data_IF_430036309892
#
_entry.id   IF_430036309892
#
_cell.length_a   1.000
_cell.length_b   1.000
_cell.length_c   1.000
_cell.angle_alpha   90.00
_cell.angle_beta   90.00
_cell.angle_gamma   90.00
#
_symmetry.space_group_name_H-M   'P 1'
#
loop_
_entity.id
_entity.type
_entity.pdbx_description
1 polymer ?
#
# COMPACT_ATOMS: atom_id res chain seq x y z
N UNK A 1 -4.51 13.44 1.89
CA UNK A 1 -5.33 14.23 2.68
C UNK A 1 -5.24 14.00 3.88
N UNK A 2 -4.59 13.90 4.70
CA UNK A 2 -4.62 13.45 6.30
C UNK A 2 -4.72 14.00 6.99
N UNK A 3 -5.53 14.50 8.46
CA UNK A 3 -5.78 15.25 9.82
C UNK A 3 -4.25 15.47 10.06
N UNK A 4 -4.32 17.03 10.19
CA UNK A 4 -2.91 17.69 10.60
C UNK A 4 -2.68 17.63 11.86
N UNK A 5 -2.53 16.20 12.69
CA UNK A 5 -2.38 16.20 13.98
C UNK A 5 -0.90 15.94 14.70
N UNK A 6 -0.25 16.83 13.72
CA UNK A 6 1.31 16.51 14.11
C UNK A 6 1.77 17.41 15.38
N UNK A 7 1.11 18.33 15.86
CA UNK A 7 1.32 19.40 16.96
C UNK A 7 0.61 18.89 18.39
N UNK A 8 -0.09 17.68 17.97
CA UNK A 8 -0.92 16.88 18.94
C UNK A 8 0.13 15.66 19.49
N UNK A 9 0.93 15.10 19.19
CA UNK A 9 1.94 14.09 19.22
C UNK A 9 3.02 14.34 19.73
N UNK A 10 3.37 13.75 20.28
CA UNK A 10 5.06 13.75 21.36
C UNK A 10 5.14 12.71 20.14
N UNK A 11 6.72 13.49 19.34
CA UNK A 11 7.42 12.65 18.56
C UNK A 11 8.84 12.32 19.10
N UNK A 12 9.35 11.09 19.34
CA UNK A 12 10.21 10.66 19.92
C UNK A 12 11.09 10.33 18.60
N UNK A 13 12.47 10.37 18.43
CA UNK A 13 13.44 9.40 17.17
C UNK A 13 13.89 8.40 17.79
N UNK A 14 13.25 7.48 16.97
CA UNK A 14 13.91 5.93 17.54
C UNK A 14 15.08 5.54 16.32
N UNK A 15 16.31 4.82 17.00
CA UNK A 15 17.34 4.32 16.16
C UNK A 15 17.22 2.51 15.95
N UNK A 16 17.20 2.32 14.18
CA UNK A 16 16.98 1.06 14.50
C UNK A 16 17.59 -0.07 15.12
N UNK A 17 18.46 -0.19 15.37
CA UNK A 17 18.55 -1.12 17.34
C UNK A 17 17.73 -1.06 17.93
N UNK A 18 16.82 -0.10 17.77
CA UNK A 18 15.73 -0.29 19.22
C UNK A 18 14.45 -1.12 18.78
N UNK A 19 14.82 -0.91 17.17
CA UNK A 19 13.43 -1.90 16.02
C UNK A 19 13.63 -3.14 16.01
N UNK A 20 15.25 -3.76 16.60
CA UNK A 20 15.80 -4.76 15.95
C UNK A 20 14.73 -5.93 16.84
N UNK A 21 13.91 -6.76 16.30
CA UNK A 21 13.33 -8.01 16.57
C UNK A 21 12.02 -7.84 16.99
N UNK A 22 11.66 -5.91 16.73
CA UNK A 22 10.32 -5.73 16.99
C UNK A 22 9.69 -6.37 16.01
N UNK A 23 8.00 -6.46 16.28
CA UNK A 23 6.82 -6.74 14.92
C UNK A 23 6.31 -5.73 15.04
N UNK A 24 6.23 -4.99 13.81
CA UNK A 24 5.81 -4.17 13.04
C UNK A 24 4.52 -4.40 11.91
N UNK A 25 3.28 -3.41 12.46
CA UNK A 25 2.04 -3.71 12.25
C UNK A 25 2.20 -2.85 10.66
N UNK A 26 2.01 -2.53 9.45
CA UNK A 26 1.91 -1.75 8.51
C UNK A 26 0.95 -1.90 7.91
N UNK A 27 0.60 -0.28 7.39
CA UNK A 27 -0.27 0.19 7.03
C UNK A 27 -0.16 -0.17 5.12
N UNK A 28 -0.84 -1.34 4.56
CA UNK A 28 -0.38 -1.61 3.34
C UNK A 28 -0.71 -0.52 2.10
N UNK A 29 -1.89 -0.28 2.33
CA UNK A 29 -2.44 0.90 1.19
C UNK A 29 -1.49 1.89 1.49
N UNK A 30 -1.23 2.66 2.64
CA UNK A 30 -0.39 3.93 2.74
C UNK A 30 1.00 3.77 2.32
N UNK A 31 1.48 2.89 2.83
CA UNK A 31 3.09 2.55 1.82
C UNK A 31 2.84 2.12 0.36
N UNK A 32 1.72 1.42 0.30
CA UNK A 32 1.94 0.44 -1.11
C UNK A 32 1.42 2.16 -2.51
N UNK A 33 1.39 2.57 -1.87
CA UNK A 33 0.63 4.38 -2.54
C UNK A 33 1.75 4.77 -2.82
N UNK A 34 2.48 5.15 -1.81
CA UNK A 34 3.93 6.12 -1.62
C UNK A 34 4.99 5.15 -2.38
N UNK A 35 5.13 3.65 -3.28
CA UNK A 35 5.64 3.41 -3.89
C UNK A 35 5.46 2.81 -5.41
N UNK A 36 4.16 4.19 -5.63
CA UNK A 36 3.85 3.85 -7.38
C UNK A 36 4.70 4.74 -7.89
N UNK A 37 5.17 6.08 -7.05
CA UNK A 37 5.90 7.02 -7.72
C UNK A 37 7.56 6.54 -6.98
N UNK A 38 8.00 4.86 -7.05
CA UNK A 38 9.48 4.54 -6.56
C UNK A 38 9.62 4.26 -7.75
N UNK A 39 11.03 5.47 -8.52
CA UNK A 39 11.64 4.82 -9.53
C UNK A 39 12.98 5.34 -8.89
N UNK A 40 13.64 3.69 -9.38
CA UNK A 40 14.82 3.62 -8.96
C UNK A 40 15.74 5.10 -9.35
N UNK A 41 16.63 5.46 -8.98
CA UNK A 41 17.42 7.16 -9.40
C UNK A 41 18.18 7.04 -10.98
N UNK A 42 17.52 6.12 -11.87
CA UNK A 42 18.29 5.49 -13.16
C UNK A 42 17.11 6.21 -13.75
N UNK A 43 16.35 6.33 -13.81
CA UNK A 43 15.00 6.82 -15.35
C UNK A 43 15.28 8.50 -15.32
N UNK A 44 16.27 8.93 -16.20
CA UNK A 44 16.51 9.94 -16.76
C UNK A 44 15.73 9.66 -18.44
N UNK A 45 14.58 9.69 -18.58
CA UNK A 45 13.41 9.79 -19.83
C UNK A 45 12.20 10.58 -19.28
N UNK A 46 11.51 11.74 -20.08
CA UNK A 46 10.41 12.28 -19.62
C UNK A 46 9.01 11.75 -19.61
N UNK A 47 7.81 11.79 -18.78
CA UNK A 47 6.74 12.54 -19.35
C UNK A 47 5.71 11.05 -18.53
N UNK A 48 6.20 10.20 -18.06
CA UNK A 48 5.33 9.43 -16.45
C UNK A 48 6.76 8.59 -15.76
N UNK A 49 7.04 8.33 -14.58
CA UNK A 49 8.39 8.35 -13.89
C UNK A 49 7.78 6.81 -13.69
N UNK A 50 6.83 6.01 -14.50
CA UNK A 50 6.53 4.65 -14.02
C UNK A 50 7.06 3.42 -14.48
N UNK A 51 7.43 2.79 -13.93
CA UNK A 51 7.90 1.16 -14.73
C UNK A 51 6.87 0.87 -15.12
N UNK A 52 6.67 0.12 -16.39
CA UNK A 52 5.82 -0.33 -17.55
C UNK A 52 6.22 -2.16 -17.57
N UNK A 53 5.45 -2.37 -17.66
CA UNK A 53 5.50 -3.99 -17.88
C UNK A 53 5.26 -3.89 -19.71
N UNK A 54 5.71 -5.19 -20.48
CA UNK A 54 5.54 -5.14 -21.89
C UNK A 54 4.23 -4.99 -21.79
N UNK A 55 3.06 -5.39 -21.21
CA UNK A 55 1.30 -5.03 -21.15
C UNK A 55 1.04 -3.42 -21.05
N UNK A 56 1.87 -2.27 -20.43
CA UNK A 56 1.96 -1.16 -20.23
C UNK A 56 1.18 -1.00 -18.82
N UNK A 57 1.33 -1.85 -18.23
CA UNK A 57 1.13 -2.02 -16.64
C UNK A 57 1.85 -1.44 -15.83
N UNK A 58 1.65 -0.58 -14.88
CA UNK A 58 3.20 -0.43 -14.11
C UNK A 58 3.15 -1.81 -12.70
N UNK A 59 4.59 -1.38 -12.64
CA UNK A 59 5.10 -2.71 -11.66
C UNK A 59 5.91 -1.69 -10.76
N UNK A 60 6.13 -0.44 -10.51
CA UNK A 60 6.83 0.37 -9.47
C UNK A 60 6.28 0.03 -7.80
N UNK A 61 5.43 -0.63 -8.07
CA UNK A 61 4.74 -0.60 -6.40
C UNK A 61 5.69 -2.37 -6.42
N UNK A 62 5.58 -3.53 -6.62
CA UNK A 62 6.35 -4.66 -6.69
C UNK A 62 7.54 -4.79 -6.65
N UNK A 63 8.50 -3.94 -7.31
CA UNK A 63 10.05 -3.24 -7.06
C UNK A 63 10.20 -2.92 -5.48
N UNK A 64 9.42 -1.83 -5.51
CA UNK A 64 9.34 -0.99 -4.06
C UNK A 64 9.33 -1.70 -3.11
N UNK A 65 8.06 -2.55 -3.06
CA UNK A 65 7.35 -3.78 -2.13
C UNK A 65 8.96 -4.69 -2.07
N UNK A 66 9.16 -5.26 -2.81
CA UNK A 66 10.54 -6.52 -2.41
C UNK A 66 11.58 -5.52 -1.93
N UNK A 67 12.01 -4.00 -2.30
CA UNK A 67 13.25 -3.30 -2.02
C UNK A 67 13.16 -3.06 -0.44
N UNK A 68 11.60 -2.74 -0.16
CA UNK A 68 11.08 -2.36 1.75
C UNK A 68 11.28 -3.70 2.31
N UNK A 69 10.14 -4.47 2.19
CA UNK A 69 10.48 -6.07 2.65
C UNK A 69 12.36 -6.21 3.15
N UNK A 70 13.00 -6.28 2.31
CA UNK A 70 14.09 -7.03 2.24
C UNK A 70 14.96 -6.08 3.12
N UNK A 71 14.52 -4.67 3.14
CA UNK A 71 14.94 -3.86 4.21
C UNK A 71 14.50 -4.10 5.62
N UNK A 72 13.18 -4.43 5.41
CA UNK A 72 12.79 -4.72 7.19
C UNK A 72 13.34 -5.71 7.56
N UNK A 73 13.88 -6.72 6.52
CA UNK A 73 14.72 -8.64 6.82
C UNK A 73 15.94 -8.04 7.51
N UNK A 74 16.59 -7.32 6.94
CA UNK A 74 17.81 -6.67 6.84
C UNK A 74 18.51 -5.60 8.38
N UNK A 75 17.13 -5.22 9.03
CA UNK A 75 17.14 -5.17 9.84
C UNK A 75 16.50 -5.58 11.20
N UNK A 76 16.83 -6.88 10.79
CA UNK A 76 15.55 -7.57 12.27
C UNK A 76 14.77 -7.04 12.36
N UNK A 77 13.52 -6.67 11.50
CA UNK A 77 12.30 -5.98 11.88
C UNK A 77 11.21 -7.34 11.49
N UNK A 78 10.26 -7.54 11.67
CA UNK A 78 9.00 -8.19 11.55
C UNK A 78 7.76 -7.62 10.72
N UNK A 79 7.58 -7.38 9.97
CA UNK A 79 6.45 -6.93 8.89
C UNK A 79 5.44 -7.81 9.18
N UNK A 80 4.39 -7.22 9.60
CA UNK A 80 2.70 -7.77 9.38
C UNK A 80 2.06 -6.64 8.24
N UNK A 81 1.36 -7.35 7.17
CA UNK A 81 0.90 -6.34 5.98
C UNK A 81 -0.30 -6.17 6.51
N UNK A 82 -0.89 -4.76 6.88
CA UNK A 82 -2.65 -4.95 7.07
C UNK A 82 -3.25 -3.99 6.18
N UNK A 83 -4.07 -5.35 5.21
CA UNK A 83 -4.70 -4.50 4.04
C UNK A 83 -6.51 -3.76 4.17
N UNK A 84 -6.95 -2.90 3.63
CA UNK A 84 -8.18 -2.60 3.79
C UNK A 84 -9.21 -4.12 3.46
N UNK A 85 -10.53 -3.81 4.18
CA UNK A 85 -11.53 -4.97 3.88
C UNK A 85 -12.28 -4.58 3.16
N UNK A 86 -13.78 -4.89 3.25
CA UNK A 86 -14.52 -4.80 2.33
C UNK A 86 -15.27 -3.60 3.18
N UNK A 87 -15.67 -2.96 1.96
CA UNK A 87 -16.33 -1.68 2.19
C UNK A 87 -17.49 -1.63 2.95
N UNK A 88 -17.78 -0.95 4.05
CA UNK A 88 -19.14 -1.45 4.25
C UNK A 88 -20.43 -1.09 3.70
N UNK A 89 -21.41 -1.69 3.94
CA UNK A 89 -23.27 -1.81 3.22
C UNK A 89 -23.36 -0.29 3.22
N UNK A 90 -23.08 0.19 4.13
CA UNK A 90 -23.67 1.69 4.43
C UNK A 90 -22.44 2.77 3.39
N UNK A 91 -21.35 2.21 2.96
CA UNK A 91 -21.07 3.39 2.37
C UNK A 91 -21.43 2.84 1.07
N UNK A 92 -21.12 1.81 0.61
CA UNK A 92 -21.08 0.88 -0.69
C UNK A 92 -22.61 2.03 -1.11
N UNK A 93 -23.82 2.23 -0.59
CA UNK A 93 -24.82 3.03 -1.00
C UNK A 93 -24.84 4.13 -1.48
N UNK A 94 -23.62 4.77 -1.19
CA UNK A 94 -23.41 6.06 -1.25
C UNK A 94 -22.65 6.12 -1.98
N UNK A 95 -21.32 5.32 -2.47
CA UNK A 95 -20.52 5.25 -3.06
C UNK A 95 -20.56 4.82 -4.69
N UNK A 96 -20.01 5.12 -5.18
CA UNK A 96 -20.09 4.72 -6.84
C UNK A 96 -19.60 2.84 -6.59
N UNK A 97 -19.90 1.94 -7.45
CA UNK A 97 -20.10 0.83 -7.92
C UNK A 97 -18.47 0.48 -8.00
N UNK A 98 -17.11 0.67 -7.63
CA UNK A 98 -15.71 0.56 -7.88
C UNK A 98 -15.86 -0.61 -8.15
N UNK A 99 -16.61 -1.73 -7.74
CA UNK A 99 -16.48 -2.99 -9.08
C UNK A 99 -16.52 -3.44 -9.90
N UNK A 100 -17.95 -2.55 -10.02
CA UNK A 100 -18.08 -2.95 -11.90
C UNK A 100 -17.77 -1.63 -12.22
N UNK A 101 -17.27 -0.57 -11.73
CA UNK A 101 -15.94 0.10 -12.73
C UNK A 101 -14.99 -0.31 -13.07
N UNK A 102 -14.04 -1.57 -12.18
CA UNK A 102 -13.35 -2.11 -12.21
C UNK A 102 -13.22 -3.00 -13.10
N UNK A 103 -14.47 -4.25 -12.79
CA UNK A 103 -14.76 -5.15 -14.62
C UNK A 103 -14.93 -4.16 -16.19
N UNK A 104 -15.68 -2.83 -15.73
CA UNK A 104 -16.04 -2.82 -17.16
C UNK A 104 -14.41 -2.06 -17.57
N UNK A 105 -13.21 -1.40 -17.09
CA UNK A 105 -12.19 -0.78 -17.34
C UNK A 105 -11.71 -2.20 -17.48
N UNK A 106 -11.30 -3.66 -16.75
CA UNK A 106 -10.91 -4.45 -17.24
C UNK A 106 -11.36 -5.55 -19.00
N UNK A 107 -12.71 -4.84 -19.08
CA UNK A 107 -13.20 -5.61 -20.42
C UNK A 107 -12.51 -4.72 -20.98
N UNK A 108 -12.36 -3.11 -21.25
CA UNK A 108 -12.18 -2.51 -22.06
C UNK A 108 -10.40 -2.39 -22.13
N UNK A 109 -10.06 -2.57 -21.50
CA UNK A 109 -7.93 -2.74 -21.41
C UNK A 109 -7.88 -4.17 -22.31
N UNK A 110 -8.88 -5.27 -21.84
CA UNK A 110 -8.66 -6.48 -23.57
C UNK A 110 -8.59 -6.29 -24.16
N UNK A 111 -9.90 -5.74 -24.73
CA UNK A 111 -10.28 -4.72 -25.75
C UNK A 111 -8.90 -4.15 -26.54
N UNK A 112 -8.47 -3.33 -25.80
CA UNK A 112 -7.69 -2.86 -26.54
C UNK A 112 -5.87 -3.35 -26.79
N UNK A 113 -5.60 -4.11 -25.66
CA UNK A 113 -4.96 -5.15 -26.18
C UNK A 113 -4.76 -5.86 -27.56
N UNK A 114 -6.15 -6.34 -27.22
CA UNK A 114 -6.62 -7.19 -28.40
C UNK A 114 -6.52 -6.64 -29.75
N UNK A 115 -7.20 -5.58 -30.17
CA UNK A 115 -6.73 -4.34 -31.19
C UNK A 115 -5.29 -3.79 -31.25
N UNK A 116 -4.41 -4.19 -30.66
CA UNK A 116 -2.81 -3.38 -30.21
C UNK A 116 -2.96 -1.94 -30.74
N UNK A 117 -3.94 -1.32 -29.48
CA UNK A 117 -4.12 -0.03 -29.37
C UNK A 117 -3.16 0.37 -28.30
N UNK A 118 -1.36 0.38 -28.02
CA UNK A 118 -0.82 0.39 -26.86
C UNK A 118 -1.24 1.83 -26.31
N UNK A 119 -1.40 2.93 -27.18
CA UNK A 119 -1.74 4.29 -26.34
C UNK A 119 -3.40 3.89 -25.42
N UNK A 120 -4.16 3.55 -25.49
CA UNK A 120 -5.40 3.47 -25.11
C UNK A 120 -5.32 2.09 -23.91
N UNK A 121 -4.12 1.16 -24.44
CA UNK A 121 -4.15 0.44 -23.20
C UNK A 121 -3.73 0.92 -22.39
N UNK A 122 -2.35 1.93 -22.75
CA UNK A 122 -1.59 2.96 -21.46
C UNK A 122 -2.90 3.40 -20.78
N UNK A 123 -3.52 4.62 -21.57
CA UNK A 123 -4.70 5.82 -20.68
C UNK A 123 -5.53 4.21 -19.86
N UNK A 124 -6.13 3.56 -19.90
CA UNK A 124 -7.02 2.63 -18.99
C UNK A 124 -5.86 1.77 -17.84
N UNK A 125 -4.91 1.56 -18.21
CA UNK A 125 -3.57 1.23 -17.27
C UNK A 125 -3.56 1.88 -16.38
N UNK A 126 -3.61 3.40 -16.32
CA UNK A 126 -2.90 4.60 -15.42
C UNK A 126 -4.55 5.23 -15.05
N UNK A 127 -5.75 4.15 -15.18
CA UNK A 127 -7.14 4.93 -14.53
C UNK A 127 -6.97 4.33 -13.06
N UNK A 128 -7.58 5.24 -12.17
CA UNK A 128 -7.56 5.17 -10.85
C UNK A 128 -8.28 3.89 -10.62
N UNK A 129 -9.12 3.49 -11.40
CA UNK A 129 -10.37 2.38 -11.36
C UNK A 129 -9.72 1.02 -11.73
N UNK A 130 -8.47 0.81 -12.16
CA UNK A 130 -8.01 -0.45 -13.16
C UNK A 130 -6.86 -0.37 -12.28
N UNK A 131 -6.10 0.79 -12.24
CA UNK A 131 -4.60 0.73 -11.40
C UNK A 131 -4.88 0.15 -10.06
N UNK A 132 -5.90 0.57 -9.17
CA UNK A 132 -5.57 0.06 -7.54
C UNK A 132 -6.30 -1.05 -7.68
N UNK A 133 -6.97 -1.52 -7.96
CA UNK A 133 -7.00 -2.60 -7.36
C UNK A 133 -6.49 -3.98 -7.71
N UNK A 134 -5.75 -3.73 -8.98
CA UNK A 134 -4.87 -4.71 -9.68
C UNK A 134 -3.52 -4.61 -8.44
N UNK A 135 -2.97 -3.32 -8.38
CA UNK A 135 -1.98 -2.74 -7.63
C UNK A 135 -2.42 -3.74 -6.28
N UNK A 136 -3.75 -3.88 -5.34
CA UNK A 136 -3.54 -4.15 -3.90
C UNK A 136 -3.58 -6.49 -4.76
N UNK A 137 -3.96 -6.68 -5.63
CA UNK A 137 -3.76 -7.70 -5.91
C UNK A 137 -2.65 -8.37 -5.86
N UNK A 138 -1.54 -7.49 -6.44
CA UNK A 138 -0.45 -8.03 -6.93
C UNK A 138 0.48 -8.01 -6.01
N UNK A 139 0.09 -7.07 -5.40
CA UNK A 139 1.17 -7.07 -3.68
C UNK A 139 0.72 -7.86 -2.73
N UNK A 140 -0.36 -8.34 -2.63
CA UNK A 140 -0.71 -9.52 -1.41
C UNK A 140 0.08 -10.85 -2.18
N UNK A 141 -0.19 -11.04 -3.80
CA UNK A 141 -0.01 -12.04 -4.02
C UNK A 141 1.74 -12.27 -4.08
N UNK A 142 2.50 -11.07 -3.88
CA UNK A 142 4.08 -11.18 -3.61
C UNK A 142 4.12 -11.06 -2.45
N UNK A 143 3.69 -10.59 -1.42
CA UNK A 143 3.62 -11.07 -0.67
C UNK A 143 3.71 -11.84 0.22
N UNK A 144 2.54 -12.96 -0.38
CA UNK A 144 2.27 -14.59 0.06
C UNK A 144 3.20 -15.09 -0.47
N UNK A 145 4.16 -14.82 -1.39
CA UNK A 145 5.19 -15.80 -2.04
C UNK A 145 6.09 -15.43 -1.21
N UNK A 146 6.59 -13.95 -1.16
CA UNK A 146 7.62 -14.35 0.05
C UNK A 146 7.14 -14.62 1.54
N UNK A 147 6.25 -15.55 1.63
CA UNK A 147 6.06 -16.02 3.47
C UNK A 147 6.00 -14.58 3.98
N UNK A 148 5.23 -13.74 3.85
CA UNK A 148 5.27 -12.32 4.85
C UNK A 148 3.65 -12.42 5.38
N UNK A 149 3.59 -12.38 6.49
CA UNK A 149 2.17 -12.33 7.24
C UNK A 149 1.65 -11.01 6.59
N UNK A 150 -0.18 -11.38 6.27
CA UNK A 150 -1.09 -10.73 5.71
C UNK A 150 -2.40 -10.74 6.81
N UNK A 151 -2.39 -9.69 6.69
CA UNK A 151 -3.84 -9.40 7.38
C UNK A 151 -5.09 -8.56 6.55
N UNK A 152 -6.21 -8.98 6.50
CA UNK A 152 -7.22 -8.69 5.79
C UNK A 152 -8.12 -8.02 7.12
N UNK A 153 -8.28 -6.60 7.12
CA UNK A 153 -9.11 -5.85 8.25
C UNK A 153 -10.34 -6.32 7.87
N UNK A 154 -11.61 -6.25 8.71
CA UNK A 154 -12.92 -6.26 8.92
C UNK A 154 -13.58 -5.13 8.10
N UNK A 155 -12.71 -3.47 7.94
CA UNK A 155 -13.09 -2.39 7.77
C UNK A 155 -11.49 -1.64 7.07
N UNK A 156 -10.89 -1.05 8.10
CA UNK A 156 -9.53 0.18 7.83
C UNK A 156 -8.30 -1.19 7.90
N UNK A 157 -7.29 -0.72 7.29
CA UNK A 157 -5.76 -1.41 7.33
C UNK A 157 -5.24 -0.29 9.17
N UNK A 158 -5.46 0.50 9.28
CA UNK A 158 -5.59 1.66 10.17
C UNK A 158 -6.15 0.75 11.33
N UNK A 159 -7.17 0.94 11.73
CA UNK A 159 -7.68 0.16 12.72
C UNK A 159 -7.08 -0.83 12.61
N UNK A 160 -7.31 -2.29 12.24
CA UNK A 160 -6.18 -3.24 12.35
C UNK A 160 -5.03 -3.35 12.55
N UNK A 161 -4.15 -1.96 12.21
CA UNK A 161 -2.72 -1.85 13.11
C UNK A 161 -3.06 -1.47 14.26
N UNK A 162 -3.88 -0.86 14.85
CA UNK A 162 -4.00 -0.12 15.89
C UNK A 162 -4.93 -0.86 17.03
N UNK A 163 -5.32 -1.98 16.79
CA UNK A 163 -5.98 -2.96 16.93
C UNK A 163 -4.71 -4.22 17.71
N UNK A 164 -4.21 -4.60 16.76
CA UNK A 164 -2.74 -5.39 16.84
C UNK A 164 -1.84 -4.61 17.71
N UNK A 165 -1.46 -2.91 17.73
CA UNK A 165 -0.29 -2.81 18.65
C UNK A 165 -1.25 -2.79 19.81
N UNK A 166 -2.42 -2.40 20.45
CA UNK A 166 -3.14 -2.50 22.03
C UNK A 166 -3.20 -4.16 22.25
N UNK A 167 -3.61 -4.82 21.82
CA UNK A 167 -3.42 -6.08 21.98
C UNK A 167 -2.02 -6.75 22.48
N UNK A 168 -1.08 -5.93 21.90
CA UNK A 168 0.33 -6.76 22.38
C UNK A 168 0.82 -7.68 21.02
N UNK A 169 0.11 -7.56 19.99
CA UNK A 169 0.66 -8.76 18.59
C UNK A 169 1.82 -7.77 17.80
N UNK A 170 1.94 -6.58 17.80
CA UNK A 170 2.53 -5.77 17.36
C UNK A 170 3.19 -4.65 18.57
N UNK A 171 4.55 -4.59 18.23
CA UNK A 171 5.06 -3.23 19.31
C UNK A 171 4.27 -1.83 18.57
N UNK A 172 4.59 -1.90 17.06
CA UNK A 172 4.43 -0.26 16.84
C UNK A 172 3.28 -0.88 15.49
N UNK A 173 2.53 0.52 14.87
CA UNK A 173 2.00 0.70 13.43
C UNK A 173 2.95 1.39 13.25
N UNK A 174 2.75 1.09 11.69
CA UNK A 174 3.64 2.19 10.62
C UNK A 174 2.88 2.36 9.75
N UNK A 175 2.81 4.15 9.66
CA UNK A 175 2.08 4.47 8.49
C UNK A 175 2.19 5.76 8.18
N UNK A 176 2.11 6.62 7.22
CA UNK A 176 2.51 8.30 7.34
C UNK A 176 1.63 9.00 7.76
N UNK A 177 0.24 8.49 8.23
CA UNK A 177 -0.77 9.08 8.22
C UNK A 177 -0.90 9.19 9.76
N UNK A 178 -1.77 9.49 10.63
CA UNK A 178 -2.24 9.69 11.94
C UNK A 178 -2.99 8.83 12.49
N UNK A 179 -4.33 8.59 11.55
CA UNK A 179 -5.33 7.94 11.31
C UNK A 179 -5.46 6.79 12.01
N UNK A 180 -4.34 5.41 12.24
CA UNK A 180 -4.19 4.50 13.36
C UNK A 180 -3.90 5.01 14.57
N UNK A 181 -3.56 6.51 14.94
CA UNK A 181 -3.57 7.07 16.72
C UNK A 181 -5.62 7.35 17.09
N UNK A 182 -5.70 7.83 15.76
CA UNK A 182 -7.27 8.27 16.06
C UNK A 182 -8.02 6.74 16.50
N UNK A 183 -7.37 5.78 15.74
CA UNK A 183 -7.93 4.80 16.33
C UNK A 183 -7.36 3.89 17.55
N UNK A 184 -6.89 4.57 18.19
CA UNK A 184 -6.16 4.74 19.59
C UNK A 184 -4.75 3.64 19.89
N UNK A 185 -4.33 3.53 18.72
CA UNK A 185 -2.52 2.92 18.43
C UNK A 185 -2.25 3.98 19.53
N UNK A 186 -1.17 3.23 20.34
CA UNK A 186 -0.48 3.73 21.15
C UNK A 186 1.21 3.80 20.68
N UNK A 187 1.74 3.60 20.19
CA UNK A 187 2.80 3.68 18.93
C UNK A 187 2.64 4.07 17.65
N UNK A 188 3.04 4.78 16.97
CA UNK A 188 3.04 5.14 15.22
C UNK A 188 4.47 5.42 15.16
N UNK A 189 4.96 4.75 14.45
CA UNK A 189 6.15 5.00 13.45
C UNK A 189 5.84 5.55 12.18
N UNK A 190 6.97 6.28 11.73
CA UNK A 190 7.11 7.37 10.67
C UNK A 190 8.32 6.53 9.68
N UNK A 191 8.32 7.10 9.13
CA UNK A 191 9.22 6.98 7.85
C UNK A 191 10.40 6.48 8.14
N UNK A 192 9.87 5.06 8.26
CA UNK A 192 10.88 4.11 8.58
C UNK A 192 11.31 3.17 7.44
N UNK A 193 10.91 3.52 6.10
CA UNK A 193 11.98 3.21 4.54
C UNK A 193 11.84 4.63 4.16
N UNK A 194 11.91 5.60 4.21
CA UNK A 194 12.33 6.74 3.55
C UNK A 194 13.82 6.69 2.98
#
# INVERSE_FOLDING_TARGET
MGVKLQDLFIRRKVNFPELKGRIIAIDAPNIIMSLIKFSPRNSITNDTDLILDRTQRPISHLYGLLYRTNFYFSKSILPIFCFDGRVSEIKRKITKNQLNDFQFAQKRYKNAINSENNRLARKIALSSEYLWPNIISEAKELLNALGIPIIESPASAESQCAYLVRNGISDYSNSQDFDSMVFGCPYLIQNLSK
#
